data_IF_273266577178
#
_entry.id   IF_273266577178
#
_cell.length_a   1.000
_cell.length_b   1.000
_cell.length_c   1.000
_cell.angle_alpha   90.00
_cell.angle_beta   90.00
_cell.angle_gamma   90.00
#
_symmetry.space_group_name_H-M   'P 1'
#
loop_
_entity.id
_entity.type
_entity.pdbx_description
1 polymer ?
#
# COMPACT_ATOMS: atom_id res chain seq x y z
N UNK A 1 32.83 48.46 66.78
CA UNK A 1 32.91 49.41 65.73
C UNK A 1 33.02 48.03 64.51
N UNK A 2 32.18 47.09 64.36
CA UNK A 2 31.24 47.31 62.71
C UNK A 2 32.63 47.00 61.85
N UNK A 3 32.19 46.13 60.75
CA UNK A 3 31.95 45.51 59.78
C UNK A 3 32.03 45.04 58.86
N UNK A 4 31.80 43.61 58.77
CA UNK A 4 31.35 43.14 56.97
C UNK A 4 31.58 43.74 55.94
N UNK A 5 31.99 42.24 55.18
CA UNK A 5 31.60 42.41 54.11
C UNK A 5 31.97 40.95 52.95
N UNK A 6 31.03 40.36 52.85
CA UNK A 6 30.99 39.21 51.99
C UNK A 6 31.13 39.39 50.76
N UNK A 7 31.58 37.88 49.80
CA UNK A 7 31.36 37.86 48.47
C UNK A 7 31.89 36.86 48.09
N UNK A 8 30.98 35.75 48.12
CA UNK A 8 30.68 34.52 47.39
C UNK A 8 30.78 34.61 45.98
N UNK A 9 31.58 33.70 45.18
CA UNK A 9 31.29 33.58 44.06
C UNK A 9 31.28 32.02 43.59
N UNK A 10 30.27 31.46 43.40
CA UNK A 10 30.14 30.03 43.17
C UNK A 10 30.03 29.80 41.87
N UNK A 11 31.37 29.89 41.27
CA UNK A 11 30.97 29.46 39.66
C UNK A 11 30.53 27.88 39.67
N UNK A 12 29.48 27.17 39.58
CA UNK A 12 28.82 26.31 39.52
C UNK A 12 29.67 26.18 37.55
N UNK A 13 30.84 25.05 37.33
CA UNK A 13 30.53 24.34 35.92
C UNK A 13 29.73 23.49 35.62
N UNK A 14 28.70 23.73 34.99
CA UNK A 14 27.75 22.83 34.36
C UNK A 14 28.63 21.80 32.98
N UNK A 15 28.92 20.72 33.79
CA UNK A 15 28.90 19.90 32.60
C UNK A 15 27.54 19.47 31.39
N UNK A 16 27.83 19.98 30.18
CA UNK A 16 26.83 19.56 29.31
C UNK A 16 27.62 18.71 28.58
N UNK A 17 26.87 17.58 29.04
CA UNK A 17 26.60 16.53 28.38
C UNK A 17 26.20 16.85 26.95
N UNK A 18 26.91 17.31 25.77
CA UNK A 18 26.39 17.07 24.88
C UNK A 18 26.09 15.83 24.49
N UNK A 19 24.98 15.11 24.35
CA UNK A 19 24.66 13.66 23.89
C UNK A 19 24.25 13.74 22.18
N UNK A 20 25.84 13.93 21.51
CA UNK A 20 25.83 13.72 19.66
C UNK A 20 24.58 12.17 19.78
N UNK A 21 23.39 13.09 19.38
CA UNK A 21 22.59 11.88 18.92
C UNK A 21 22.64 11.45 17.33
N UNK A 22 24.14 11.00 17.13
CA UNK A 22 24.64 10.24 16.00
C UNK A 22 23.44 9.25 15.51
N UNK A 23 22.86 9.70 14.55
CA UNK A 23 21.82 8.43 13.56
C UNK A 23 22.23 7.55 13.29
N UNK A 24 22.15 6.09 13.68
CA UNK A 24 22.45 5.05 13.22
C UNK A 24 23.07 5.17 12.14
N UNK A 25 24.61 4.69 12.04
CA UNK A 25 24.87 4.45 10.57
C UNK A 25 24.30 3.42 10.00
N UNK A 26 24.19 3.87 8.39
CA UNK A 26 23.58 3.03 7.80
C UNK A 26 23.57 1.67 7.32
N UNK A 27 24.51 1.22 7.62
CA UNK A 27 24.75 -0.24 8.00
C UNK A 27 24.21 -0.14 9.23
N UNK A 28 23.43 0.17 10.28
CA UNK A 28 23.38 -0.69 11.47
C UNK A 28 21.64 -0.85 11.58
N UNK A 29 21.01 -0.44 10.54
CA UNK A 29 19.40 -0.72 10.28
C UNK A 29 19.13 -1.79 9.27
N UNK A 30 18.52 -2.28 9.96
CA UNK A 30 18.14 -3.90 8.67
C UNK A 30 17.76 -3.27 7.59
N UNK A 31 17.74 -4.26 6.48
CA UNK A 31 16.56 -3.80 5.17
C UNK A 31 15.33 -4.14 5.30
N UNK A 32 14.62 -3.42 5.35
CA UNK A 32 12.89 -3.74 5.18
C UNK A 32 12.56 -4.23 3.95
N UNK A 33 11.82 -5.48 4.32
CA UNK A 33 10.61 -6.39 2.92
C UNK A 33 9.07 -5.57 3.10
N UNK A 34 8.52 -5.07 1.86
CA UNK A 34 7.17 -4.73 2.26
C UNK A 34 6.76 -5.72 1.11
N UNK A 35 5.65 -6.56 2.11
CA UNK A 35 4.80 -7.48 1.30
C UNK A 35 3.24 -6.94 0.97
N UNK A 36 2.74 -6.66 -0.20
CA UNK A 36 1.78 -6.26 -0.27
C UNK A 36 0.25 -6.98 0.15
N UNK A 37 -0.78 -6.65 -0.15
CA UNK A 37 -2.09 -7.30 0.16
C UNK A 37 -2.51 -8.04 -1.11
N UNK A 38 -3.59 -8.85 -1.41
CA UNK A 38 -4.62 -9.38 -2.16
C UNK A 38 -4.93 -8.94 -3.35
N UNK A 39 -4.74 -8.68 -4.64
CA UNK A 39 -4.84 -8.22 -5.64
C UNK A 39 -4.07 -6.91 -5.80
N UNK A 40 -3.13 -6.38 -4.72
CA UNK A 40 -2.07 -5.06 -4.72
C UNK A 40 -1.02 -5.00 -5.56
N UNK A 41 -0.20 -4.46 -5.12
CA UNK A 41 1.05 -3.89 -5.38
C UNK A 41 1.93 -3.15 -5.21
N UNK A 42 4.03 -3.00 -4.86
CA UNK A 42 4.35 -2.38 -4.21
C UNK A 42 4.23 -0.78 -3.95
N UNK A 43 2.90 -0.30 -5.13
CA UNK A 43 2.52 1.20 -4.86
C UNK A 43 2.51 1.53 -4.00
N UNK A 44 1.21 1.27 -2.84
CA UNK A 44 0.88 0.82 -1.93
C UNK A 44 1.57 1.51 -0.53
N UNK A 45 2.90 0.98 -0.67
CA UNK A 45 4.00 1.24 0.42
C UNK A 45 4.51 2.78 -0.34
N UNK A 46 4.05 3.04 -0.81
CA UNK A 46 4.86 4.85 -1.88
C UNK A 46 4.84 5.63 -0.29
N UNK A 47 4.01 5.98 0.44
CA UNK A 47 3.82 6.68 1.01
C UNK A 47 4.22 6.29 2.48
N UNK A 48 4.46 4.84 3.35
CA UNK A 48 5.47 4.40 4.05
C UNK A 48 6.74 4.69 3.95
N UNK A 49 7.40 3.95 2.43
CA UNK A 49 8.67 4.52 2.60
C UNK A 49 8.87 5.72 2.36
N UNK A 50 8.05 7.01 2.09
CA UNK A 50 8.75 7.89 2.00
C UNK A 50 8.60 8.62 3.60
N UNK A 51 7.86 8.01 4.84
CA UNK A 51 8.04 8.15 5.74
C UNK A 51 9.21 7.53 6.30
N UNK A 52 9.50 6.34 6.39
CA UNK A 52 10.63 6.05 6.98
C UNK A 52 11.72 6.32 6.28
N UNK A 53 12.35 7.13 5.09
CA UNK A 53 13.24 7.77 4.19
C UNK A 53 13.38 9.15 4.97
N UNK A 54 11.60 9.85 5.56
CA UNK A 54 11.76 10.85 6.38
C UNK A 54 12.67 11.02 7.44
N UNK A 55 12.34 9.44 8.10
CA UNK A 55 12.95 9.77 9.67
C UNK A 55 14.79 8.88 9.42
N UNK A 56 14.77 8.65 8.44
CA UNK A 56 16.54 8.23 8.42
C UNK A 56 16.49 7.02 8.57
N UNK A 57 15.27 6.24 7.99
CA UNK A 57 16.00 5.06 7.26
C UNK A 57 16.38 5.08 6.08
N UNK A 58 17.86 4.43 5.70
CA UNK A 58 18.01 4.63 4.16
C UNK A 58 17.49 3.88 3.18
N UNK A 59 17.45 4.55 2.15
CA UNK A 59 16.58 4.25 1.05
C UNK A 59 16.84 2.97 0.63
N UNK A 60 18.45 2.33 0.25
CA UNK A 60 19.05 1.13 -0.36
C UNK A 60 18.31 -0.09 0.62
N UNK A 61 18.03 0.42 1.62
CA UNK A 61 17.23 -0.64 2.51
C UNK A 61 16.01 -1.08 2.66
N UNK A 62 15.43 -0.18 1.72
CA UNK A 62 13.48 -0.26 1.83
C UNK A 62 13.11 -1.10 0.40
N UNK A 63 12.61 -2.28 0.72
CA UNK A 63 12.33 -3.23 -0.40
C UNK A 63 10.70 -3.55 -0.72
N UNK A 64 10.05 -2.90 -1.60
CA UNK A 64 8.95 -3.12 -1.59
C UNK A 64 8.62 -4.13 -2.91
N UNK A 65 7.98 -5.39 -2.75
CA UNK A 65 7.87 -6.32 -3.43
C UNK A 65 7.17 -6.32 -4.38
N UNK A 66 6.74 -7.28 -5.84
CA UNK A 66 5.45 -7.33 -6.13
C UNK A 66 5.42 -8.69 -7.06
N UNK A 67 4.19 -8.93 -6.07
CA UNK A 67 4.15 -10.19 -6.45
C UNK A 67 3.32 -10.43 -7.55
N UNK A 68 4.01 -11.41 -8.72
CA UNK A 68 2.98 -11.14 -10.13
C UNK A 68 1.58 -11.74 -10.33
N UNK A 69 1.64 -12.59 -9.59
CA UNK A 69 0.25 -12.72 -9.47
C UNK A 69 -0.42 -12.92 -8.00
N UNK A 70 -1.05 -11.51 -7.62
CA UNK A 70 -1.30 -10.90 -6.42
C UNK A 70 -2.52 -11.75 -5.85
N UNK A 71 -3.47 -11.98 -6.45
CA UNK A 71 -4.59 -12.63 -6.17
C UNK A 71 -4.45 -14.24 -5.44
N UNK A 72 -5.14 -14.46 -4.48
CA UNK A 72 -5.37 -16.11 -3.85
C UNK A 72 -6.36 -17.12 -4.69
N UNK A 73 -5.95 -18.15 -4.78
CA UNK A 73 -6.89 -19.00 -5.32
C UNK A 73 -8.30 -19.33 -4.76
N UNK A 74 -9.20 -19.54 -5.65
CA UNK A 74 -10.70 -19.36 -4.48
C UNK A 74 -10.34 -21.11 -3.83
N UNK A 75 -9.72 -21.74 -3.90
CA UNK A 75 -9.58 -22.61 -2.97
C UNK A 75 -7.68 -23.16 -3.16
N UNK A 76 -6.85 -23.13 -2.34
CA UNK A 76 -5.45 -23.03 -2.39
C UNK A 76 -5.24 -24.45 -3.15
N UNK A 77 -5.30 -25.81 -2.77
CA UNK A 77 -4.82 -26.71 -3.49
C UNK A 77 -5.39 -26.95 -4.79
N UNK A 78 -6.21 -26.29 -5.31
CA UNK A 78 -6.68 -26.33 -6.68
C UNK A 78 -6.44 -25.06 -7.32
N UNK A 79 -5.50 -25.74 -8.24
CA UNK A 79 -4.98 -24.77 -9.29
C UNK A 79 -5.66 -23.82 -10.14
N UNK A 80 -5.01 -22.77 -10.13
CA UNK A 80 -6.64 -21.93 -10.72
C UNK A 80 -5.37 -20.53 -11.27
N UNK A 81 -5.14 -20.34 -13.14
CA UNK A 81 -4.46 -19.20 -13.63
C UNK A 81 -4.75 -17.92 -13.18
N UNK A 82 -3.44 -17.62 -12.99
CA UNK A 82 -3.72 -15.81 -12.97
C UNK A 82 -3.27 -15.59 -11.02
N UNK A 83 -3.95 -16.89 -10.39
CA UNK A 83 -4.05 -16.50 -8.56
C UNK A 83 -2.63 -17.58 -8.55
N UNK A 84 -2.22 -17.31 -6.98
CA UNK A 84 -1.34 -17.54 -6.61
C UNK A 84 -1.82 -18.92 -5.42
N UNK A 85 -1.19 -19.87 -5.04
CA UNK A 85 -1.59 -20.43 -3.74
C UNK A 85 -0.56 -19.78 -2.50
N UNK A 86 -0.92 -20.17 -1.75
CA UNK A 86 -0.39 -19.89 -0.46
C UNK A 86 1.50 -20.30 -0.22
N UNK A 87 1.99 -21.15 -0.87
CA UNK A 87 3.01 -22.10 -1.09
C UNK A 87 3.90 -20.84 -2.30
N UNK A 88 3.09 -21.06 -3.20
CA UNK A 88 4.10 -20.21 -4.32
C UNK A 88 3.94 -18.23 -3.73
N UNK A 89 3.43 -17.86 -3.38
CA UNK A 89 3.63 -16.68 -1.96
C UNK A 89 4.59 -16.50 -1.42
N UNK A 90 4.89 -17.79 -0.75
CA UNK A 90 5.73 -18.00 0.33
C UNK A 90 7.14 -18.04 -0.88
N UNK A 91 7.12 -18.96 -1.20
CA UNK A 91 8.13 -18.87 -2.37
C UNK A 91 8.86 -17.95 -2.95
N UNK A 92 8.08 -17.18 -3.39
CA UNK A 92 8.29 -15.53 -3.64
C UNK A 92 9.02 -14.61 -2.73
N UNK A 93 8.32 -14.63 -1.61
CA UNK A 93 8.85 -14.00 -0.74
C UNK A 93 10.30 -14.48 0.35
N UNK A 94 9.81 -15.78 0.15
CA UNK A 94 11.34 -16.53 0.24
C UNK A 94 12.52 -15.85 -0.84
N UNK A 95 12.45 -15.99 -1.99
CA UNK A 95 13.53 -15.29 -3.08
C UNK A 95 13.45 -13.95 -2.75
N UNK A 96 12.81 -13.47 -2.51
CA UNK A 96 13.27 -11.79 -2.44
C UNK A 96 13.55 -11.65 -1.13
N UNK A 97 13.40 -12.31 0.00
CA UNK A 97 13.88 -11.86 0.95
C UNK A 97 15.62 -12.17 0.86
N UNK A 98 15.79 -13.53 0.18
CA UNK A 98 17.63 -14.03 -0.25
C UNK A 98 18.09 -13.45 -0.92
N UNK A 99 17.63 -12.49 -1.82
CA UNK A 99 18.05 -11.27 -2.80
C UNK A 99 18.35 -10.08 -1.86
N UNK A 100 17.30 -9.74 -0.95
CA UNK A 100 17.59 -8.86 -0.42
C UNK A 100 18.97 -8.75 0.90
N UNK A 101 18.91 -10.02 1.50
CA UNK A 101 19.75 -10.39 2.41
C UNK A 101 21.60 -10.11 1.32
N UNK A 102 21.33 -11.15 0.00
CA UNK A 102 22.48 -10.86 -0.99
C UNK A 102 22.96 -9.52 -1.32
N UNK A 103 22.22 -8.97 -1.51
CA UNK A 103 22.32 -7.52 -2.20
C UNK A 103 22.66 -6.50 -1.21
N UNK A 104 22.39 -6.94 0.21
CA UNK A 104 22.83 -5.87 1.28
C UNK A 104 23.84 -6.14 2.40
N UNK A 105 24.08 -7.30 1.89
CA UNK A 105 25.37 -7.91 3.01
C UNK A 105 24.76 -7.96 4.54
N UNK A 106 23.42 -7.78 4.53
CA UNK A 106 22.83 -7.91 5.94
C UNK A 106 22.59 -9.33 6.39
N UNK A 107 22.27 -9.58 7.61
CA UNK A 107 22.35 -11.06 8.65
C UNK A 107 20.85 -11.62 8.70
N UNK A 108 20.14 -9.90 8.52
CA UNK A 108 18.33 -10.41 9.07
C UNK A 108 17.76 -9.49 8.41
N UNK A 109 16.61 -9.21 8.05
CA UNK A 109 15.71 -8.49 7.77
C UNK A 109 14.52 -7.86 8.72
N UNK A 110 13.44 -7.10 8.00
CA UNK A 110 12.28 -6.62 8.93
C UNK A 110 11.60 -6.97 7.57
N UNK A 111 10.17 -7.24 8.34
CA UNK A 111 9.24 -7.78 7.40
C UNK A 111 8.04 -6.59 7.31
N UNK A 112 7.41 -6.47 6.70
CA UNK A 112 5.85 -5.32 6.60
C UNK A 112 5.04 -6.08 5.88
N UNK A 113 4.08 -6.12 6.39
CA UNK A 113 3.02 -6.69 5.53
C UNK A 113 1.77 -6.05 5.75
N UNK A 114 0.94 -6.11 4.68
CA UNK A 114 -0.49 -5.69 4.79
C UNK A 114 -1.44 -7.07 4.54
N UNK A 115 -2.77 -6.88 4.94
CA UNK A 115 -3.83 -8.34 4.46
C UNK A 115 -2.98 -9.55 4.16
N UNK A 116 -3.61 -10.32 2.79
CA UNK A 116 -2.69 -11.17 2.51
C UNK A 116 -1.27 -11.14 2.59
N UNK A 117 -0.75 -10.31 2.12
CA UNK A 117 0.92 -10.18 2.61
C UNK A 117 1.89 -10.82 3.93
N UNK A 118 0.50 -10.54 4.98
CA UNK A 118 0.51 -11.08 6.48
C UNK A 118 0.46 -12.22 6.64
N UNK A 119 -0.35 -12.75 6.35
CA UNK A 119 0.07 -14.13 5.83
C UNK A 119 0.92 -15.30 4.81
N UNK A 120 1.57 -14.07 4.07
CA UNK A 120 2.71 -14.83 3.75
C UNK A 120 4.03 -14.79 4.20
N UNK A 121 4.23 -13.73 5.13
CA UNK A 121 5.14 -13.48 6.01
C UNK A 121 4.84 -14.42 7.17
N UNK A 122 3.93 -14.96 7.46
CA UNK A 122 3.61 -15.59 8.61
C UNK A 122 4.34 -16.78 8.14
N UNK A 123 3.46 -17.82 6.97
CA UNK A 123 4.01 -18.79 6.32
C UNK A 123 5.50 -19.02 5.87
N UNK A 124 5.88 -17.93 5.43
CA UNK A 124 7.35 -17.64 5.28
C UNK A 124 8.30 -17.91 6.92
N UNK A 125 7.96 -17.44 7.97
CA UNK A 125 8.55 -17.10 8.97
C UNK A 125 8.65 -18.45 9.40
N UNK A 126 7.47 -19.06 9.41
CA UNK A 126 7.10 -20.15 10.02
C UNK A 126 7.43 -21.60 9.27
N UNK A 127 7.39 -22.18 8.21
CA UNK A 127 7.15 -22.79 7.41
C UNK A 127 8.62 -22.82 6.54
N UNK A 128 8.53 -21.54 5.95
CA UNK A 128 10.29 -21.35 4.71
C UNK A 128 11.30 -21.11 5.75
N UNK A 129 11.68 -21.08 6.23
CA UNK A 129 12.60 -20.95 6.94
C UNK A 129 13.45 -19.67 7.74
N UNK A 130 11.97 -18.64 7.26
CA UNK A 130 12.44 -17.08 7.98
C UNK A 130 12.69 -17.18 9.24
N UNK A 131 12.37 -18.05 10.29
CA UNK A 131 12.68 -17.90 11.54
C UNK A 131 14.15 -17.44 11.55
N UNK A 132 15.15 -18.01 10.98
CA UNK A 132 16.57 -17.50 10.93
C UNK A 132 17.18 -16.24 10.75
N UNK A 133 16.68 -15.77 9.75
CA UNK A 133 16.69 -14.39 9.13
C UNK A 133 15.84 -12.95 9.36
N UNK A 134 14.77 -13.10 9.94
CA UNK A 134 13.85 -12.45 10.52
C UNK A 134 13.94 -11.83 11.84
N UNK A 135 14.31 -10.49 11.80
CA UNK A 135 14.19 -9.71 13.36
C UNK A 135 13.11 -9.44 13.67
N UNK A 136 12.12 -9.15 13.18
CA UNK A 136 10.74 -8.07 13.12
C UNK A 136 9.72 -8.27 12.15
N UNK A 137 8.43 -8.80 12.76
CA UNK A 137 7.21 -8.31 11.46
C UNK A 137 6.48 -7.62 12.26
N UNK A 138 5.89 -6.76 11.01
CA UNK A 138 4.78 -5.83 11.47
C UNK A 138 3.75 -6.18 10.40
N UNK A 139 2.35 -6.20 10.71
CA UNK A 139 1.03 -7.01 10.15
C UNK A 139 0.16 -6.01 10.27
N UNK A 140 -0.11 -5.35 9.53
CA UNK A 140 -1.41 -4.30 8.80
C UNK A 140 -2.35 -4.96 9.00
N UNK A 141 -3.83 -5.45 9.42
CA UNK A 141 -5.18 -5.74 8.92
C UNK A 141 -4.93 -6.98 8.42
N UNK A 142 -4.35 -8.09 8.84
CA UNK A 142 -3.78 -9.33 8.49
C UNK A 142 -4.48 -10.14 8.74
N UNK A 143 -5.62 -10.81 8.04
CA UNK A 143 -6.38 -12.09 8.15
C UNK A 143 -6.25 -13.51 9.13
N UNK A 144 -5.74 -12.95 9.80
CA UNK A 144 -4.93 -13.91 10.81
C UNK A 144 -5.48 -14.67 11.59
N UNK A 145 -6.78 -14.87 11.12
CA UNK A 145 -7.83 -16.16 12.15
C UNK A 145 -8.64 -16.18 10.35
N UNK A 146 -8.23 -15.60 9.09
CA UNK A 146 -9.32 -15.32 8.25
C UNK A 146 -10.17 -14.75 8.10
N UNK A 147 -11.16 -14.31 7.58
CA UNK A 147 -12.03 -13.54 7.03
C UNK A 147 -13.56 -13.84 6.96
N UNK A 148 -13.39 -15.11 7.08
CA UNK A 148 -15.05 -16.09 7.95
C UNK A 148 -14.15 -17.61 8.34
N UNK A 149 -14.96 -18.17 9.15
CA UNK A 149 -14.76 -19.61 9.97
C UNK A 149 -16.15 -20.52 9.43
N UNK A 150 -17.45 -20.29 8.67
CA UNK A 150 -18.21 -20.85 8.27
C UNK A 150 -18.17 -22.13 7.44
N UNK A 151 -18.85 -23.30 8.08
CA UNK A 151 -18.68 -24.55 7.81
C UNK A 151 -19.58 -24.66 6.38
N UNK A 152 -18.82 -25.23 4.80
CA UNK A 152 -19.52 -25.13 3.82
C UNK A 152 -18.82 -23.93 2.98
N UNK A 153 -18.55 -23.09 3.61
CA UNK A 153 -18.61 -21.76 2.94
C UNK A 153 -16.55 -21.24 2.64
N UNK A 154 -16.67 -22.12 2.00
CA UNK A 154 -15.46 -22.01 0.62
C UNK A 154 -14.31 -22.51 1.70
N UNK A 155 -14.28 -23.60 2.26
CA UNK A 155 -13.69 -23.70 3.36
C UNK A 155 -12.09 -24.35 2.91
N UNK A 156 -11.90 -24.31 1.53
CA UNK A 156 -10.10 -24.58 1.16
C UNK A 156 -9.57 -23.41 0.51
N UNK A 157 -10.14 -22.24 0.70
CA UNK A 157 -9.33 -20.50 0.62
C UNK A 157 -9.07 -20.48 1.43
N UNK A 158 -7.68 -19.65 1.56
CA UNK A 158 -6.70 -19.10 2.47
C UNK A 158 -7.53 -18.01 3.19
N UNK A 159 -8.33 -17.37 3.26
CA UNK A 159 -8.82 -16.63 3.92
C UNK A 159 -10.08 -17.33 4.87
N UNK A 160 -10.16 -18.39 4.42
CA UNK A 160 -11.31 -19.34 5.36
C UNK A 160 -10.45 -19.71 6.61
N UNK A 161 -10.58 -18.94 7.61
CA UNK A 161 -10.40 -19.58 9.21
C UNK A 161 -10.33 -21.40 9.60
N UNK A 162 -11.26 -21.92 8.63
CA UNK A 162 -11.20 -23.70 8.89
C UNK A 162 -10.51 -24.21 7.73
N UNK A 163 -9.90 -23.25 7.10
CA UNK A 163 -8.72 -24.12 5.71
C UNK A 163 -7.87 -24.59 6.73
N UNK A 164 -7.00 -25.84 6.02
CA UNK A 164 -6.04 -26.51 7.20
C UNK A 164 -4.69 -25.51 7.04
N UNK A 165 -4.30 -24.58 5.79
CA UNK A 165 -4.13 -23.49 6.11
C UNK A 165 -3.95 -22.71 7.23
N UNK A 166 -4.74 -22.09 7.64
CA UNK A 166 -4.85 -21.00 8.37
C UNK A 166 -5.33 -21.74 9.74
N UNK A 167 -5.55 -22.93 10.14
CA UNK A 167 -5.46 -23.50 11.17
C UNK A 167 -4.01 -24.12 11.77
N UNK A 168 -3.61 -25.01 10.72
CA UNK A 168 -1.42 -24.88 10.39
C UNK A 168 -0.96 -23.34 11.28
N UNK A 169 -0.52 -22.44 10.56
CA UNK A 169 -0.64 -21.26 10.62
C UNK A 169 -1.06 -20.46 12.21
N UNK A 170 -2.41 -20.90 12.45
CA UNK A 170 -2.66 -20.49 14.48
C UNK A 170 -1.97 -21.40 15.48
N UNK A 171 -1.54 -22.78 14.63
CA UNK A 171 -1.45 -23.88 16.02
C UNK A 171 -0.45 -23.22 16.72
N UNK A 172 -0.50 -23.29 18.03
CA UNK A 172 0.86 -23.12 18.94
C UNK A 172 2.46 -23.27 18.98
N UNK A 173 2.81 -22.52 18.84
CA UNK A 173 4.35 -22.88 18.70
C UNK A 173 5.44 -22.55 19.79
N UNK A 174 4.49 -22.65 20.84
CA UNK A 174 5.31 -22.63 22.42
C UNK A 174 4.09 -23.76 23.69
N UNK A 175 4.94 -23.93 24.44
CA UNK A 175 3.71 -24.32 25.99
C UNK A 175 3.12 -22.96 26.45
N UNK A 176 2.91 -21.73 25.66
CA UNK A 176 2.33 -20.79 26.29
C UNK A 176 1.01 -20.51 25.02
N UNK A 177 1.15 -21.36 24.40
CA UNK A 177 0.27 -21.12 23.19
C UNK A 177 0.47 -20.58 22.07
N UNK A 178 1.50 -19.84 22.01
CA UNK A 178 1.56 -18.69 20.97
C UNK A 178 1.75 -18.93 19.81
N UNK A 179 0.94 -18.10 18.86
CA UNK A 179 0.85 -17.93 17.30
C UNK A 179 1.92 -17.75 16.93
N UNK A 180 3.14 -16.93 17.33
CA UNK A 180 4.24 -16.50 16.14
C UNK A 180 5.28 -16.95 16.57
N UNK A 181 6.32 -17.18 16.07
CA UNK A 181 7.74 -17.68 15.98
C UNK A 181 8.23 -17.31 17.26
N UNK A 182 9.05 -18.42 17.75
CA UNK A 182 10.11 -18.27 18.70
C UNK A 182 11.71 -17.04 18.30
N UNK A 183 11.93 -16.48 18.90
CA UNK A 183 13.04 -15.77 18.54
C UNK A 183 12.87 -14.26 17.56
N UNK A 184 11.52 -14.24 17.02
CA UNK A 184 10.96 -12.79 15.80
C UNK A 184 10.24 -12.49 16.84
N UNK A 185 10.43 -11.09 16.59
CA UNK A 185 9.28 -9.75 17.30
C UNK A 185 8.39 -9.59 16.58
N UNK A 186 7.21 -9.60 17.08
CA UNK A 186 5.96 -9.47 16.32
C UNK A 186 4.69 -8.30 16.93
N UNK A 187 4.71 -7.62 15.66
CA UNK A 187 3.40 -6.58 15.88
C UNK A 187 2.64 -6.64 14.81
N UNK A 188 1.14 -6.89 15.58
CA UNK A 188 0.28 -6.69 15.10
C UNK A 188 -0.58 -4.82 14.98
N UNK A 189 -0.83 -4.18 13.92
CA UNK A 189 -1.62 -3.15 13.72
C UNK A 189 -2.94 -3.70 13.23
N UNK A 190 -3.99 -2.89 14.10
CA UNK A 190 -5.30 -3.63 13.61
C UNK A 190 -6.08 -1.97 13.99
N UNK A 191 -7.66 -2.90 12.86
CA UNK A 191 -8.69 -1.29 13.48
C UNK A 191 -8.90 -1.80 14.54
N UNK A 192 -9.85 -0.77 15.15
CA UNK A 192 -10.96 -0.93 16.26
C UNK A 192 -11.77 -1.71 15.54
N UNK A 193 -12.89 -1.15 14.24
CA UNK A 193 -14.14 -1.67 14.09
C UNK A 193 -14.40 -1.54 12.48
N UNK A 194 -13.52 -0.70 11.96
CA UNK A 194 -13.83 -0.53 10.43
C UNK A 194 -12.68 -0.94 9.59
N UNK A 195 -12.15 -2.35 9.95
CA UNK A 195 -11.31 -3.27 9.04
C UNK A 195 -12.88 -4.04 8.28
N UNK A 196 -13.11 -3.54 6.91
CA UNK A 196 -14.10 -4.12 6.44
C UNK A 196 -13.97 -5.94 6.20
N UNK A 197 -13.02 -6.28 6.32
CA UNK A 197 -12.81 -8.02 6.64
C UNK A 197 -12.75 -8.55 7.81
N UNK A 198 -12.49 -7.83 8.93
CA UNK A 198 -12.36 -8.22 10.57
C UNK A 198 -13.70 -7.52 10.88
N UNK A 199 -15.00 -8.81 10.31
CA UNK A 199 -16.14 -7.84 10.90
C UNK A 199 -17.10 -9.03 11.03
N UNK A 200 -17.64 -8.91 11.72
CA UNK A 200 -18.65 -10.06 12.41
C UNK A 200 -19.84 -10.47 11.52
N UNK A 201 -20.38 -9.59 10.59
CA UNK A 201 -21.20 -9.50 9.77
C UNK A 201 -20.58 -10.18 8.30
N UNK A 202 -21.07 -10.98 7.50
CA UNK A 202 -20.62 -11.05 5.58
C UNK A 202 -21.07 -10.54 4.97
N UNK A 203 -21.44 -8.86 5.36
CA UNK A 203 -21.17 -7.84 4.26
C UNK A 203 -20.65 -7.93 2.95
N UNK A 204 -19.09 -7.73 3.52
CA UNK A 204 -17.91 -7.74 2.59
C UNK A 204 -17.48 -9.15 1.95
N UNK A 205 -17.98 -9.81 2.06
CA UNK A 205 -17.94 -11.52 1.87
C UNK A 205 -18.44 -11.57 0.69
N UNK A 206 -19.98 -10.75 0.42
CA UNK A 206 -20.83 -10.74 -0.23
C UNK A 206 -22.14 -11.71 0.29
N UNK A 207 -21.89 -12.02 1.65
CA UNK A 207 -22.89 -12.84 2.28
C UNK A 207 -23.25 -11.88 3.65
N UNK A 208 -24.29 -10.78 3.45
CA UNK A 208 -24.55 -9.86 3.94
C UNK A 208 -26.00 -10.73 5.21
N UNK A 209 -25.24 -10.33 6.58
CA UNK A 209 -26.20 -11.29 7.24
C UNK A 209 -25.75 -12.57 7.81
N UNK A 210 -24.90 -13.27 7.20
CA UNK A 210 -24.19 -14.07 7.58
C UNK A 210 -23.16 -13.85 8.51
N UNK A 211 -23.34 -14.51 10.04
CA UNK A 211 -21.79 -14.97 10.94
C UNK A 211 -20.83 -14.95 10.62
N UNK A 212 -19.90 -14.45 10.01
CA UNK A 212 -18.77 -14.68 9.78
C UNK A 212 -17.86 -15.72 10.98
N UNK A 213 -17.88 -15.43 11.62
CA UNK A 213 -17.51 -16.05 13.02
C UNK A 213 -16.02 -15.26 13.28
N UNK A 214 -15.73 -14.33 13.01
CA UNK A 214 -14.44 -13.26 12.80
C UNK A 214 -14.71 -12.05 13.32
N UNK A 215 -14.55 -11.59 14.47
CA UNK A 215 -14.35 -10.67 15.35
C UNK A 215 -13.44 -9.25 14.77
N UNK A 216 -13.99 -8.18 15.41
CA UNK A 216 -12.73 -6.93 14.92
C UNK A 216 -11.25 -7.35 15.14
N UNK A 217 -11.31 -7.80 16.26
CA UNK A 217 -9.65 -8.61 17.09
C UNK A 217 -9.09 -9.66 16.36
N UNK A 218 -9.66 -10.26 15.22
CA UNK A 218 -9.56 -11.28 14.14
C UNK A 218 -7.92 -10.76 13.57
N UNK A 219 -7.40 -9.98 13.01
CA UNK A 219 -6.00 -9.43 13.26
C UNK A 219 -4.68 -9.89 14.21
N UNK A 220 -5.59 -9.91 15.28
CA UNK A 220 -4.20 -10.20 16.63
C UNK A 220 -3.60 -11.40 16.24
N UNK A 221 -2.67 -11.68 17.09
CA UNK A 221 -1.68 -12.64 17.20
C UNK A 221 -1.60 -13.16 18.79
N UNK A 222 -1.84 -13.98 19.22
CA UNK A 222 -1.28 -14.40 20.63
C UNK A 222 0.34 -14.22 20.32
N UNK A 223 1.25 -14.25 21.92
CA UNK A 223 2.36 -13.59 21.39
C UNK A 223 2.96 -12.31 20.85
N UNK A 224 2.34 -11.90 20.32
CA UNK A 224 2.27 -10.62 19.59
C UNK A 224 2.00 -8.88 20.32
N UNK A 225 2.98 -8.57 19.94
CA UNK A 225 2.77 -6.84 20.38
C UNK A 225 0.97 -6.53 19.43
N UNK A 226 0.03 -6.27 19.81
CA UNK A 226 -1.27 -5.95 19.77
C UNK A 226 -1.80 -4.38 19.71
N UNK A 227 -1.55 -3.54 18.57
CA UNK A 227 -2.06 -2.31 18.57
C UNK A 227 -3.39 -2.21 17.99
N UNK A 228 -4.20 -1.54 18.17
CA UNK A 228 -5.35 -1.18 17.84
C UNK A 228 -5.45 0.71 17.73
N UNK A 229 -5.80 0.93 16.36
CA UNK A 229 -6.01 2.12 16.05
C UNK A 229 -7.32 2.51 15.30
N UNK A 230 -7.80 3.72 16.22
CA UNK A 230 -9.54 3.90 16.46
C UNK A 230 -9.76 4.20 14.89
N UNK A 231 -10.72 4.30 14.21
CA UNK A 231 -11.39 4.23 12.41
C UNK A 231 -10.80 3.94 11.71
N UNK A 232 -9.32 3.51 11.86
CA UNK A 232 -8.62 3.33 10.50
C UNK A 232 -9.17 2.15 9.40
N UNK A 233 -9.04 2.49 8.32
CA UNK A 233 -9.63 1.01 7.73
C UNK A 233 -8.54 -0.11 7.02
N UNK A 234 -8.79 -1.22 6.40
CA UNK A 234 -8.15 -2.55 6.13
C UNK A 234 -6.61 -1.57 5.41
N UNK A 235 -7.02 -0.91 4.80
CA UNK A 235 -5.62 -0.47 4.10
C UNK A 235 -4.43 0.16 4.88
N UNK A 236 -5.49 1.55 5.73
CA UNK A 236 -5.00 2.47 6.74
C UNK A 236 -4.38 1.73 7.61
N UNK A 237 -5.02 0.30 8.18
CA UNK A 237 -3.96 -0.18 8.98
C UNK A 237 -2.28 -0.57 8.91
N UNK A 238 -1.53 -0.29 7.16
CA UNK A 238 -0.81 -0.28 7.45
C UNK A 238 -0.25 1.46 6.56
N UNK A 239 -1.25 1.82 5.92
CA UNK A 239 -0.73 3.10 5.00
C UNK A 239 -0.92 4.01 5.85
N UNK A 240 -1.40 4.18 6.75
CA UNK A 240 -1.95 5.39 7.56
C UNK A 240 -0.54 5.67 8.18
N UNK A 241 -0.67 7.46 9.16
CA UNK A 241 0.11 8.04 9.48
C UNK A 241 0.48 7.09 10.76
N UNK A 242 -0.79 6.73 11.34
CA UNK A 242 -0.41 5.92 12.81
C UNK A 242 0.17 4.79 12.87
N UNK A 243 -0.34 4.29 11.35
CA UNK A 243 0.18 2.50 11.48
C UNK A 243 1.65 2.51 11.59
N UNK A 244 2.18 3.70 10.95
CA UNK A 244 3.58 3.66 10.61
C UNK A 244 4.04 4.43 11.86
N UNK A 245 3.64 5.08 13.18
CA UNK A 245 4.52 5.37 14.16
C UNK A 245 4.09 4.32 14.90
N UNK A 246 3.35 3.47 15.12
CA UNK A 246 3.19 2.26 15.49
C UNK A 246 4.19 1.19 15.08
N UNK A 247 4.22 1.13 13.74
CA UNK A 247 5.61 0.31 13.24
C UNK A 247 6.90 0.87 13.77
N UNK A 248 7.09 2.35 13.39
CA UNK A 248 8.21 2.92 13.58
C UNK A 248 8.40 3.01 15.45
N UNK A 249 7.82 3.15 16.14
CA UNK A 249 7.85 2.66 17.88
C UNK A 249 8.54 1.20 18.57
N UNK A 250 7.42 0.47 17.71
CA UNK A 250 8.10 -1.16 17.47
C UNK A 250 9.60 -1.73 17.14
N UNK A 251 9.70 -0.80 15.73
CA UNK A 251 11.49 -1.20 15.44
C UNK A 251 12.44 -0.68 16.11
N UNK A 252 12.06 0.39 16.62
CA UNK A 252 13.26 1.75 16.93
C UNK A 252 13.15 1.90 18.76
N UNK A 253 11.88 1.63 19.66
CA UNK A 253 12.02 2.20 20.83
C UNK A 253 11.62 3.18 20.80
N UNK A 254 11.59 4.72 19.82
CA UNK A 254 11.20 5.51 20.00
C UNK A 254 9.96 6.66 19.27
N UNK A 255 9.53 7.61 19.22
CA UNK A 255 8.73 8.22 18.46
C UNK A 255 9.55 8.01 16.93
N UNK A 256 8.92 8.32 16.07
CA UNK A 256 9.41 8.96 15.06
C UNK A 256 9.31 10.18 15.07
N UNK A 257 10.45 11.08 14.56
CA UNK A 257 10.44 12.68 14.04
C UNK A 257 9.47 13.21 13.48
N UNK A 258 8.92 12.58 12.43
CA UNK A 258 7.80 13.34 12.16
C UNK A 258 6.72 12.10 11.37
N UNK A 259 5.71 11.93 10.76
CA UNK A 259 4.48 11.40 10.08
C UNK A 259 4.47 11.76 8.93
N UNK A 260 4.89 12.62 8.19
CA UNK A 260 4.64 13.48 7.11
C UNK A 260 6.00 13.40 6.31
N UNK A 261 5.87 12.54 4.85
CA UNK A 261 7.14 13.22 4.20
C UNK A 261 7.55 14.24 4.01
N UNK A 262 8.98 14.23 4.35
CA UNK A 262 9.76 15.55 3.95
C UNK A 262 9.68 15.82 2.44
N UNK A 263 9.72 16.79 2.18
CA UNK A 263 9.72 17.26 0.93
C UNK A 263 11.46 17.31 0.43
N UNK A 264 12.01 16.67 -0.78
CA UNK A 264 13.21 16.96 -1.37
C UNK A 264 13.46 18.37 -2.81
N UNK A 265 14.44 18.66 -2.07
CA UNK A 265 14.54 19.76 -3.48
C UNK A 265 14.55 19.16 -4.74
N UNK A 266 14.72 17.87 -4.82
CA UNK A 266 15.08 17.58 -6.13
C UNK A 266 14.58 16.07 -6.32
N UNK A 267 13.69 15.53 -7.22
CA UNK A 267 12.71 14.53 -7.20
C UNK A 267 12.85 13.66 -8.17
N UNK A 268 13.53 12.17 -8.29
CA UNK A 268 12.77 11.43 -9.56
C UNK A 268 12.24 10.22 -8.92
N UNK A 269 11.00 10.44 -10.23
CA UNK A 269 10.36 9.31 -10.05
C UNK A 269 10.56 8.55 -11.28
N UNK A 270 10.33 6.47 -10.66
CA UNK A 270 10.10 5.60 -11.53
C UNK A 270 9.45 4.69 -10.63
N UNK A 271 9.19 3.68 -11.60
CA UNK A 271 8.21 2.60 -11.52
C UNK A 271 8.20 1.47 -12.66
N UNK A 272 7.17 0.54 -12.29
CA UNK A 272 6.46 -0.13 -13.13
C UNK A 272 5.55 0.11 -14.35
N UNK A 273 5.08 0.09 -15.36
CA UNK A 273 4.02 -0.77 -16.06
C UNK A 273 3.54 -2.03 -16.34
N UNK A 274 2.31 -2.23 -15.70
CA UNK A 274 1.75 -3.61 -15.28
C UNK A 274 0.52 -3.82 -16.11
N UNK A 275 0.03 -4.54 -16.58
CA UNK A 275 -1.14 -4.93 -17.11
C UNK A 275 -2.06 -5.58 -16.17
N UNK A 276 -3.34 -6.00 -17.30
CA UNK A 276 -4.21 -6.93 -16.85
C UNK A 276 -4.03 -7.97 -17.24
N UNK A 277 -5.45 -9.25 -16.53
CA UNK A 277 -5.52 -10.97 -17.14
C UNK A 277 -4.03 -11.84 -16.86
N UNK A 278 -4.00 -12.73 -17.21
CA UNK A 278 -3.39 -13.63 -17.24
C UNK A 278 -1.93 -13.31 -18.02
N UNK A 279 -2.37 -12.89 -19.21
CA UNK A 279 -1.24 -11.95 -20.29
C UNK A 279 -1.35 -10.67 -20.61
N UNK A 280 -0.79 -9.71 -20.27
CA UNK A 280 -0.98 -8.06 -20.39
C UNK A 280 -0.90 -8.19 -21.59
N UNK A 281 -0.35 -8.75 -22.95
CA UNK A 281 -0.55 -8.10 -24.04
C UNK A 281 -1.59 -9.14 -24.83
N UNK A 282 -2.73 -10.11 -23.86
CA UNK A 282 -3.62 -10.67 -24.65
C UNK A 282 -5.06 -10.09 -24.25
N UNK A 283 -5.56 -8.85 -24.54
CA UNK A 283 -7.14 -9.11 -23.43
C UNK A 283 -8.22 -9.81 -23.56
N UNK A 284 -7.94 -11.41 -24.57
CA UNK A 284 -8.79 -12.33 -24.36
C UNK A 284 -8.19 -13.30 -22.71
N UNK A 285 -7.18 -12.89 -22.42
CA UNK A 285 -6.67 -13.40 -21.28
C UNK A 285 -7.58 -12.74 -19.81
N UNK A 286 -8.28 -11.78 -19.53
CA UNK A 286 -9.12 -11.47 -18.84
C UNK A 286 -8.59 -10.36 -18.00
N UNK A 287 -8.92 -9.61 -17.00
CA UNK A 287 -8.83 -8.28 -16.70
C UNK A 287 -9.16 -8.20 -15.75
N UNK A 288 -8.80 -9.00 -14.48
CA UNK A 288 -8.28 -9.17 -13.60
C UNK A 288 -6.68 -9.03 -13.04
N UNK A 289 -6.39 -7.98 -12.12
CA UNK A 289 -5.03 -7.15 -12.15
C UNK A 289 -3.90 -8.68 -11.81
N UNK A 290 -2.86 -8.21 -12.29
CA UNK A 290 -1.40 -8.92 -12.09
C UNK A 290 -0.67 -7.79 -11.64
N UNK A 291 0.80 -7.76 -11.28
CA UNK A 291 1.88 -7.20 -11.45
C UNK A 291 3.12 -7.28 -12.39
N UNK A 292 2.24 -8.34 -13.66
CA UNK A 292 3.55 -8.29 -14.66
C UNK A 292 3.61 -7.02 -15.95
N UNK A 293 4.91 -7.19 -16.29
CA UNK A 293 4.83 -6.27 -17.11
C UNK A 293 4.01 -6.09 -18.47
N UNK A 294 3.70 -4.61 -18.53
CA UNK A 294 3.36 -4.33 -20.28
C UNK A 294 4.08 -4.00 -21.25
N UNK A 295 5.24 -4.99 -21.19
CA UNK A 295 5.78 -4.23 -22.76
C UNK A 295 5.65 -4.01 -23.93
N UNK A 296 6.37 -3.03 -24.49
CA UNK A 296 4.94 -2.28 -25.69
C UNK A 296 4.10 -1.29 -25.10
N UNK A 297 4.38 -0.75 -23.79
CA UNK A 297 3.38 0.41 -23.62
C UNK A 297 3.78 1.70 -23.37
N UNK A 298 3.13 3.01 -24.53
CA UNK A 298 3.89 4.06 -24.42
C UNK A 298 3.55 4.80 -22.84
N UNK A 299 4.13 5.18 -22.73
CA UNK A 299 4.04 6.37 -21.71
C UNK A 299 4.35 7.66 -21.93
N UNK A 300 3.66 8.62 -21.67
CA UNK A 300 3.73 10.16 -21.84
C UNK A 300 3.82 11.00 -20.34
N UNK A 301 4.31 11.70 -19.99
CA UNK A 301 4.33 12.34 -18.54
C UNK A 301 4.11 13.89 -18.75
N UNK A 302 3.43 14.73 -18.70
CA UNK A 302 2.75 15.76 -18.92
C UNK A 302 3.16 16.33 -17.59
N UNK A 303 3.50 17.64 -17.20
CA UNK A 303 3.18 19.23 -15.97
C UNK A 303 1.42 19.33 -16.69
N UNK A 304 1.15 19.42 -15.55
CA UNK A 304 -0.23 20.00 -15.21
C UNK A 304 -0.72 21.00 -14.23
N UNK A 305 -1.45 21.69 -14.88
CA UNK A 305 -2.41 23.12 -14.39
C UNK A 305 -2.85 22.12 -12.44
N UNK A 306 -2.57 22.61 -11.48
CA UNK A 306 -3.06 22.27 -10.28
C UNK A 306 -4.52 22.35 -10.01
N UNK A 307 -5.18 23.37 -10.51
CA UNK A 307 -6.27 23.90 -10.27
C UNK A 307 -7.18 22.97 -11.45
N UNK A 308 -6.70 22.92 -12.38
CA UNK A 308 -7.50 22.12 -14.18
C UNK A 308 -7.12 20.92 -14.13
N UNK A 309 -5.82 20.86 -13.93
CA UNK A 309 -5.54 19.24 -14.91
C UNK A 309 -4.88 19.60 -16.21
N UNK A 310 -5.01 21.06 -16.80
CA UNK A 310 -4.74 21.38 -18.22
C UNK A 310 -3.40 20.98 -18.26
N UNK A 311 -2.90 20.69 -19.19
CA UNK A 311 -1.78 20.08 -19.37
C UNK A 311 -0.85 21.67 -19.43
N UNK A 312 0.52 22.28 -19.23
CA UNK A 312 1.12 23.24 -19.12
C UNK A 312 2.01 23.28 -20.51
N UNK A 313 2.26 22.37 -20.91
CA UNK A 313 3.31 22.08 -22.66
C UNK A 313 3.27 21.08 -22.86
N UNK A 314 4.51 20.45 -23.52
CA UNK A 314 4.79 19.20 -24.56
C UNK A 314 5.02 18.27 -23.00
N UNK A 315 5.16 17.15 -23.47
CA UNK A 315 5.23 15.79 -22.86
C UNK A 315 6.97 16.11 -21.79
N UNK A 316 6.73 16.24 -20.46
CA UNK A 316 8.52 16.11 -19.98
C UNK A 316 9.04 14.88 -19.81
N UNK A 317 8.42 13.96 -20.09
CA UNK A 317 8.83 12.45 -20.49
C UNK A 317 8.32 11.69 -21.42
N UNK A 318 8.83 10.61 -22.06
CA UNK A 318 7.98 9.84 -23.06
C UNK A 318 9.31 8.50 -23.42
N UNK A 319 8.58 7.70 -22.95
CA UNK A 319 8.77 5.50 -22.84
C UNK A 319 7.87 5.38 -23.40
N UNK A 320 9.04 4.09 -24.39
CA UNK A 320 7.98 2.54 -24.54
C UNK A 320 8.93 1.99 -23.83
N UNK A 321 7.95 0.95 -23.11
CA UNK A 321 8.12 0.14 -21.44
C UNK A 321 8.70 -1.60 -22.26
N UNK A 322 10.65 -1.50 -22.18
CA UNK A 322 10.98 -2.37 -22.28
C UNK A 322 10.72 -3.87 -21.29
N UNK A 323 11.34 -4.91 -21.21
CA UNK A 323 10.76 -6.23 -21.12
C UNK A 323 10.82 -5.86 -19.86
N UNK A 324 11.49 -5.59 -19.09
CA UNK A 324 11.62 -5.14 -17.41
C UNK A 324 10.69 -4.28 -16.86
N UNK A 325 9.40 -3.75 -17.33
CA UNK A 325 8.71 -3.45 -17.21
C UNK A 325 8.58 -1.76 -16.53
N UNK A 326 9.64 -1.27 -16.46
CA UNK A 326 10.34 -0.40 -15.79
C UNK A 326 10.13 0.76 -16.65
N UNK A 327 9.38 2.01 -15.85
CA UNK A 327 9.76 3.43 -16.32
C UNK A 327 10.98 4.32 -15.49
N UNK A 328 10.99 5.44 -16.23
CA UNK A 328 11.45 6.34 -15.60
C UNK A 328 13.44 5.93 -15.33
N UNK A 329 14.46 6.58 -14.86
CA UNK A 329 14.24 7.37 -14.07
C UNK A 329 13.62 8.80 -14.57
N UNK A 330 12.59 9.55 -14.01
CA UNK A 330 12.14 10.53 -14.42
C UNK A 330 12.90 11.64 -13.59
N UNK A 331 13.10 13.13 -14.08
CA UNK A 331 13.76 14.13 -13.02
C UNK A 331 12.36 15.10 -13.37
N UNK A 332 11.76 14.90 -12.34
CA UNK A 332 10.52 15.67 -11.79
C UNK A 332 10.27 16.93 -11.10
N UNK A 333 9.62 17.84 -11.06
CA UNK A 333 9.67 19.15 -10.55
C UNK A 333 8.99 18.76 -9.43
N UNK A 334 10.09 19.32 -7.83
CA UNK A 334 8.67 19.31 -7.03
C UNK A 334 7.67 20.18 -6.95
N UNK A 335 6.62 19.83 -6.16
CA UNK A 335 5.39 20.51 -6.05
C UNK A 335 4.36 20.87 -7.49
N UNK A 336 5.04 20.06 -8.22
CA UNK A 336 4.06 19.82 -10.04
C UNK A 336 3.34 18.82 -9.82
N UNK A 337 2.09 18.95 -10.11
CA UNK A 337 1.17 17.85 -10.54
C UNK A 337 1.59 17.06 -11.62
N UNK A 338 1.19 15.67 -11.95
CA UNK A 338 1.56 15.33 -13.32
C UNK A 338 0.49 15.03 -13.80
N UNK A 339 -0.16 14.56 -15.26
CA UNK A 339 -0.18 13.66 -15.86
C UNK A 339 0.38 12.36 -16.53
N UNK A 340 -0.30 11.20 -16.55
CA UNK A 340 0.72 10.42 -16.90
C UNK A 340 -0.28 9.33 -17.64
N UNK A 341 0.07 9.68 -18.99
CA UNK A 341 -0.67 8.82 -20.67
C UNK A 341 -0.27 7.65 -20.61
N UNK A 342 -1.13 6.58 -20.61
CA UNK A 342 -0.65 5.22 -20.93
C UNK A 342 -1.38 4.56 -22.36
N UNK A 343 -0.98 4.57 -23.41
CA UNK A 343 -1.25 3.63 -24.51
C UNK A 343 -1.02 2.14 -24.77
N UNK A 344 -1.95 1.26 -24.78
CA UNK A 344 -0.84 -0.14 -25.17
C UNK A 344 -2.47 -0.90 -25.88
N UNK A 345 -2.18 -2.13 -26.79
CA UNK A 345 -3.30 -2.52 -27.29
C UNK A 345 -4.26 -3.42 -26.13
N UNK A 346 -4.97 -2.92 -26.46
CA UNK A 346 -6.67 -4.04 -25.85
C UNK A 346 -6.35 -3.03 -24.59
N UNK A 347 -5.92 -1.92 -24.09
CA UNK A 347 -6.14 -1.37 -23.30
C UNK A 347 -6.77 0.16 -23.92
N UNK A 348 -7.25 0.72 -23.12
CA UNK A 348 -7.60 2.42 -22.78
C UNK A 348 -6.32 3.29 -22.68
N UNK A 349 -6.88 4.17 -23.53
CA UNK A 349 -5.83 5.49 -23.18
C UNK A 349 -6.03 6.01 -22.06
N UNK A 350 -4.92 5.42 -20.77
CA UNK A 350 -5.31 5.93 -19.62
C UNK A 350 -4.73 7.18 -19.08
N UNK A 351 -5.25 8.50 -19.05
CA UNK A 351 -4.89 9.61 -18.45
C UNK A 351 -4.82 9.40 -17.31
N UNK A 352 -3.97 9.49 -16.00
CA UNK A 352 -3.28 9.04 -14.70
C UNK A 352 -2.81 10.49 -13.73
N UNK A 353 -4.11 11.21 -13.22
CA UNK A 353 -3.51 12.68 -12.78
C UNK A 353 -3.09 12.25 -11.56
N UNK A 354 -2.16 12.62 -10.69
CA UNK A 354 -1.55 12.63 -9.54
C UNK A 354 -1.27 13.85 -8.80
N UNK A 355 -1.66 13.58 -7.42
CA UNK A 355 -0.84 14.67 -6.44
C UNK A 355 0.34 15.55 -6.93
N UNK A 356 1.27 16.69 -6.31
CA UNK A 356 2.66 16.64 -6.43
C UNK A 356 3.40 15.75 -5.24
N UNK A 357 4.53 15.11 -5.85
CA UNK A 357 5.39 14.11 -4.85
C UNK A 357 6.22 15.07 -4.20
N UNK A 358 6.21 15.11 -3.02
CA UNK A 358 7.04 15.67 -2.09
C UNK A 358 8.70 14.95 -2.08
N UNK A 359 8.87 14.31 -2.48
CA UNK A 359 10.47 12.91 -2.08
C UNK A 359 10.39 11.98 -3.89
N UNK A 360 11.55 11.52 -4.23
CA UNK A 360 11.65 10.72 -4.48
C UNK A 360 11.19 9.62 -4.39
N UNK A 361 10.79 8.70 -5.89
CA UNK A 361 10.10 7.50 -5.49
C UNK A 361 10.35 6.33 -6.54
N UNK A 362 10.91 4.88 -6.36
CA UNK A 362 11.26 4.12 -7.36
C UNK A 362 9.88 3.35 -7.54
N UNK A 363 8.57 3.27 -7.14
CA UNK A 363 7.63 2.30 -6.99
C UNK A 363 6.00 3.29 -6.94
N UNK A 364 6.54 4.04 -8.63
CA UNK A 364 5.41 4.54 -8.71
C UNK A 364 4.44 3.77 -10.17
N UNK A 365 3.91 2.69 -9.53
CA UNK A 365 3.54 1.67 -10.74
C UNK A 365 2.46 2.37 -11.25
N UNK A 366 2.28 2.45 -12.37
CA UNK A 366 1.22 2.98 -13.02
C UNK A 366 0.53 1.64 -13.87
N UNK A 367 -0.77 1.49 -14.12
CA UNK A 367 -1.36 0.36 -15.13
C UNK A 367 -2.36 1.10 -15.90
N UNK A 368 -2.71 0.99 -17.44
CA UNK A 368 -3.92 1.33 -18.31
C UNK A 368 -5.03 0.53 -17.50
N UNK A 369 -6.16 1.54 -17.74
CA UNK A 369 -7.38 0.35 -17.66
C UNK A 369 -8.17 0.05 -18.95
N UNK A 370 -8.96 -0.85 -18.94
CA UNK A 370 -10.12 -1.37 -19.77
C UNK A 370 -11.32 -0.73 -19.37
N UNK A 371 -11.97 -0.07 -20.42
CA UNK A 371 -13.42 0.32 -20.20
C UNK A 371 -14.15 -1.40 -20.35
N UNK A 372 -15.04 -1.28 -18.63
CA UNK A 372 -15.60 -2.35 -18.88
C UNK A 372 -16.97 -2.25 -20.05
N UNK A 373 -17.56 -3.11 -20.16
CA UNK A 373 -19.15 -3.22 -20.67
C UNK A 373 -20.09 -2.30 -20.45
N UNK A 374 -20.46 -1.97 -19.12
CA UNK A 374 -21.02 -1.64 -18.15
C UNK A 374 -21.00 0.27 -18.57
N UNK A 375 -19.91 0.38 -18.72
CA UNK A 375 -19.05 1.99 -18.68
C UNK A 375 -19.14 2.67 -20.12
N UNK A 376 -19.43 1.38 -21.03
CA UNK A 376 -19.44 1.93 -22.82
C UNK A 376 -20.51 2.96 -23.15
N UNK A 377 -21.66 3.30 -22.00
CA UNK A 377 -22.44 4.32 -22.33
C UNK A 377 -22.09 5.63 -22.37
N UNK A 378 -20.93 5.44 -21.49
CA UNK A 378 -20.25 7.51 -20.99
C UNK A 378 -19.89 7.56 -22.16
N UNK A 379 -20.39 9.48 -22.13
CA UNK A 379 -19.47 10.15 -22.94
C UNK A 379 -18.24 10.08 -23.13
N UNK A 380 -17.79 10.60 -21.52
CA UNK A 380 -16.38 10.88 -21.11
C UNK A 380 -16.33 9.92 -19.57
N UNK A 381 -15.68 8.78 -19.73
CA UNK A 381 -15.38 8.41 -18.45
C UNK A 381 -14.09 9.26 -17.51
N UNK A 382 -14.11 9.25 -15.81
CA UNK A 382 -13.08 9.63 -14.86
C UNK A 382 -13.64 9.02 -13.62
N UNK A 383 -12.16 8.07 -13.30
CA UNK A 383 -12.22 7.60 -11.93
C UNK A 383 -11.53 8.38 -11.07
N UNK A 384 -12.25 8.21 -9.91
CA UNK A 384 -11.45 8.72 -8.76
C UNK A 384 -10.86 7.34 -7.41
N UNK A 385 -9.87 7.44 -7.38
CA UNK A 385 -9.04 5.77 -7.01
C UNK A 385 -8.32 7.03 -5.72
N UNK A 386 -8.52 5.93 -4.44
CA UNK A 386 -7.98 5.55 -3.08
C UNK A 386 -6.97 4.50 -3.14
N UNK A 387 -5.96 4.76 -3.33
CA UNK A 387 -5.04 3.15 -3.16
C UNK A 387 -4.49 2.37 -2.28
N UNK A 388 -4.90 3.33 -1.07
CA UNK A 388 -4.24 3.17 0.22
C UNK A 388 -4.89 3.12 1.02
N UNK A 389 -6.13 3.17 0.78
CA UNK A 389 -7.80 3.26 2.15
C UNK A 389 -9.01 2.60 1.14
N UNK A 390 -9.86 2.99 1.75
CA UNK A 390 -11.30 2.75 1.24
C UNK A 390 -11.95 4.26 1.34
N UNK A 391 -13.16 4.87 1.14
CA UNK A 391 -13.99 5.78 1.24
C UNK A 391 -14.83 5.66 2.44
N UNK A 392 -15.01 6.08 3.22
CA UNK A 392 -16.41 5.71 4.06
C UNK A 392 -17.07 7.02 4.43
N UNK A 393 -17.85 7.67 3.95
CA UNK A 393 -18.89 8.90 4.48
C UNK A 393 -19.06 9.34 5.92
N UNK A 394 -18.59 8.49 6.63
CA UNK A 394 -18.89 8.71 7.82
C UNK A 394 -17.82 8.45 8.84
N UNK A 395 -16.34 9.07 7.84
CA UNK A 395 -15.43 9.13 8.47
C UNK A 395 -14.93 10.74 7.85
N UNK A 396 -14.84 10.13 6.46
CA UNK A 396 -14.15 11.17 5.47
C UNK A 396 -14.92 12.65 5.09
N UNK A 397 -14.08 13.44 4.84
CA UNK A 397 -14.67 14.64 4.15
C UNK A 397 -14.27 14.57 2.49
N UNK A 398 -15.23 14.05 1.44
CA UNK A 398 -14.67 14.13 0.33
C UNK A 398 -15.29 14.35 -0.56
N UNK A 399 -14.46 14.35 -2.06
CA UNK A 399 -15.89 15.44 -3.25
C UNK A 399 -15.52 15.17 -4.74
N UNK A 400 -16.55 14.72 -5.49
CA UNK A 400 -15.94 13.84 -6.85
C UNK A 400 -16.81 15.22 -7.61
N UNK A 401 -16.38 16.23 -8.45
CA UNK A 401 -16.92 16.68 -9.29
C UNK A 401 -17.61 17.34 -8.46
N UNK A 402 -17.52 17.96 -7.19
CA UNK A 402 -18.32 18.92 -6.52
C UNK A 402 -19.23 18.14 -5.23
N UNK A 403 -19.58 16.77 -5.61
CA UNK A 403 -20.63 16.05 -5.57
C UNK A 403 -19.91 15.40 -4.12
N UNK A 404 -20.42 15.94 -3.27
CA UNK A 404 -20.08 15.28 -1.51
C UNK A 404 -20.30 13.20 -1.16
N UNK A 405 -21.05 13.10 -1.95
CA UNK A 405 -21.83 11.86 -2.24
C UNK A 405 -21.55 10.97 -3.50
N UNK A 406 -20.17 10.20 -3.45
CA UNK A 406 -19.57 9.65 -4.53
C UNK A 406 -20.42 8.70 -5.27
N UNK A 407 -20.42 8.54 -6.59
CA UNK A 407 -21.16 7.43 -6.93
C UNK A 407 -20.02 5.93 -6.67
N UNK A 408 -21.54 4.80 -6.52
CA UNK A 408 -20.74 3.61 -6.37
C UNK A 408 -19.91 3.50 -4.63
N UNK A 409 -20.50 4.46 -3.77
CA UNK A 409 -19.38 4.58 -2.48
C UNK A 409 -20.54 3.92 -1.52
N UNK A 410 -20.83 3.45 -0.75
CA UNK A 410 -21.77 3.10 0.19
C UNK A 410 -22.01 3.97 1.43
N UNK A 411 -22.92 4.56 1.87
CA UNK A 411 -23.27 5.20 2.73
C UNK A 411 -22.52 5.31 3.77
N UNK A 412 -22.47 4.14 4.44
CA UNK A 412 -22.02 3.83 5.73
C UNK A 412 -20.70 2.53 5.09
N UNK A 413 -20.02 2.55 5.92
CA UNK A 413 -18.48 1.73 6.04
C UNK A 413 -17.51 1.81 5.08
N UNK A 414 -15.86 1.48 5.30
CA UNK A 414 -15.18 1.53 4.02
C UNK A 414 -14.70 0.16 3.48
N UNK A 415 -15.59 0.44 2.75
CA UNK A 415 -15.48 -1.15 1.47
C UNK A 415 -15.14 -1.01 0.17
N UNK A 416 -15.37 0.58 -0.57
CA UNK A 416 -14.51 0.38 -1.72
C UNK A 416 -13.65 1.50 -1.97
N UNK A 417 -12.91 1.73 -2.85
CA UNK A 417 -11.39 2.55 -2.67
C UNK A 417 -11.60 3.21 -4.24
N UNK A 418 -12.42 3.36 -4.77
CA UNK A 418 -12.64 3.64 -6.17
C UNK A 418 -14.19 4.11 -6.70
N UNK A 419 -14.48 5.31 -7.03
CA UNK A 419 -15.74 6.00 -7.85
C UNK A 419 -15.48 6.41 -9.10
N UNK A 420 -16.94 6.09 -9.64
CA UNK A 420 -16.89 6.35 -11.11
C UNK A 420 -17.82 7.29 -11.67
N UNK A 421 -17.53 7.91 -12.53
CA UNK A 421 -18.14 9.61 -12.88
C UNK A 421 -18.10 9.32 -14.70
N UNK A 422 -19.47 8.49 -14.64
CA UNK A 422 -19.83 8.96 -16.13
C UNK A 422 -20.20 10.34 -16.64
N UNK A 423 -20.24 11.03 -17.42
CA UNK A 423 -20.50 12.21 -17.96
C UNK A 423 -21.74 11.86 -19.36
N UNK A 424 -22.35 12.86 -19.73
CA UNK A 424 -22.88 12.91 -20.55
C UNK A 424 -22.59 13.38 -21.74
N UNK A 425 -21.78 14.26 -21.94
CA UNK A 425 -20.78 15.23 -22.43
C UNK A 425 -19.83 14.52 -23.06
N UNK A 426 -18.83 14.56 -24.13
CA UNK A 426 -17.33 14.44 -24.44
C UNK A 426 -16.47 15.85 -24.26
N UNK A 427 -17.43 16.97 -24.18
CA UNK A 427 -16.41 18.04 -24.61
C UNK A 427 -15.58 18.23 -23.12
N UNK A 428 -14.38 18.27 -23.32
CA UNK A 428 -13.40 18.45 -22.87
C UNK A 428 -13.44 19.27 -21.25
N UNK A 429 -13.26 18.93 -20.10
CA UNK A 429 -13.51 20.08 -19.07
C UNK A 429 -12.30 19.32 -17.70
N UNK A 430 -12.34 20.31 -17.10
CA UNK A 430 -11.87 20.10 -15.83
C UNK A 430 -13.04 19.21 -14.41
N UNK A 431 -12.22 18.04 -14.19
CA UNK A 431 -12.81 17.11 -12.55
C UNK A 431 -11.80 17.59 -11.88
N UNK A 432 -12.56 17.76 -10.69
CA UNK A 432 -11.35 17.58 -9.38
C UNK A 432 -12.38 16.69 -8.33
N UNK A 433 -11.24 15.92 -7.99
CA UNK A 433 -11.90 15.19 -6.66
C UNK A 433 -10.88 15.26 -5.73
N UNK A 434 -11.55 15.47 -4.22
CA UNK A 434 -10.99 15.62 -2.52
C UNK A 434 -10.95 14.25 -2.04
N UNK A 435 -9.99 14.29 -1.11
CA UNK A 435 -10.38 13.37 0.18
C UNK A 435 -9.50 14.20 1.32
N UNK A 436 -9.57 13.87 2.41
CA UNK A 436 -9.21 14.68 3.90
C UNK A 436 -8.11 15.61 3.18
N UNK A 437 -8.57 16.70 2.41
CA UNK A 437 -7.53 17.58 2.49
C UNK A 437 -6.77 17.46 1.12
N UNK A 438 -6.31 16.73 0.70
CA UNK A 438 -5.23 16.20 -0.84
C UNK A 438 -6.69 16.33 -2.26
N UNK A 439 -6.37 16.91 -2.29
CA UNK A 439 -6.75 17.83 -3.97
C UNK A 439 -5.95 17.35 -5.17
N UNK A 440 -6.87 16.55 -6.16
CA UNK A 440 -6.32 15.70 -7.38
C UNK A 440 -7.50 16.45 -8.19
N UNK A 441 -7.09 17.26 -9.87
CA UNK A 441 -7.97 17.77 -10.58
C UNK A 441 -7.31 17.21 -12.29
N UNK A 442 -8.03 16.97 -13.15
CA UNK A 442 -7.79 16.37 -14.10
C UNK A 442 -8.74 16.73 -15.59
N UNK A 443 -8.45 16.44 -16.83
CA UNK A 443 -9.33 16.59 -17.66
C UNK A 443 -10.14 15.49 -17.85
N UNK A 444 -11.42 15.59 -18.46
CA UNK A 444 -12.27 14.62 -19.03
C UNK A 444 -11.97 14.48 -20.44
N UNK A 445 -11.67 13.22 -20.90
CA UNK A 445 -11.08 12.93 -22.49
C UNK A 445 -12.40 11.95 -23.09
N UNK A 446 -12.43 12.20 -24.23
CA UNK A 446 -14.26 11.57 -25.14
C UNK A 446 -13.39 9.84 -25.27
N UNK A 447 -14.48 9.31 -24.43
CA UNK A 447 -14.45 7.75 -24.11
C UNK A 447 -14.66 7.08 -25.68
N UNK A 448 -15.37 7.24 -26.58
CA UNK A 448 -15.54 7.29 -27.63
C UNK A 448 -14.42 7.03 -28.24
N UNK A 449 -13.42 7.42 -28.34
CA UNK A 449 -12.04 7.77 -29.00
C UNK A 449 -10.84 6.33 -28.09
N UNK A 450 -11.86 5.87 -27.13
CA UNK A 450 -11.09 4.86 -26.12
C UNK A 450 -10.01 5.56 -25.08
N UNK A 451 -10.55 6.41 -24.75
CA UNK A 451 -9.78 7.25 -23.30
C UNK A 451 -10.52 7.07 -21.81
N UNK A 452 -9.68 7.03 -21.11
CA UNK A 452 -10.39 7.17 -19.84
C UNK A 452 -9.38 7.96 -18.27
N UNK A 453 -9.97 9.06 -17.57
CA UNK A 453 -9.01 9.79 -16.88
C UNK A 453 -8.76 9.30 -15.63
N UNK A 454 -7.95 8.72 -15.00
CA UNK A 454 -8.06 8.68 -13.44
C UNK A 454 -7.20 9.66 -12.62
N UNK A 455 -8.40 10.11 -11.75
CA UNK A 455 -7.78 11.16 -10.53
C UNK A 455 -7.55 10.19 -9.20
N UNK A 456 -6.01 9.66 -8.88
CA UNK A 456 -5.23 8.67 -8.21
C UNK A 456 -4.65 9.40 -7.29
N UNK A 457 -5.22 9.65 -5.74
CA UNK A 457 -4.89 9.86 -4.53
C UNK A 457 -3.04 9.26 -4.36
N UNK A 458 -2.54 10.51 -3.57
CA UNK A 458 -1.11 9.69 -3.54
C UNK A 458 -1.02 9.82 -1.87
N UNK A 459 -1.70 10.72 -1.47
CA UNK A 459 -1.35 10.48 0.71
C UNK A 459 -2.22 9.36 1.46
#
# INVERSE_FOLDING_TARGET
MHTRRHLIVLSLATTMLAACNTAPLSSERPPIVFMHGNGDSAALWQTTLWRFESNGWPRERLFAVDQPFPLARDDDAVAQPGRSSTAESMAFLKAEVERVLKTTGASKVVLIGNSRGGNTIRNYVQNGGGDRVVSHVVLGGNPAHGIWAVKGFREGNEFSGLSPFMQRLNAPKNGAGDEVAPGVKWLTVRSDKNDKYAQPDGVWIGAKGMPTNIGFDGPALKGATNVTLPRVDHRETSFSPAAFEAGWRFLTGEAPRTLQPVAESTITLSGKVTGLGLDPLNPASGSFVNNLPLVGARLAVFAVDAATGARRGAAAWEQTIAQDGRWGPFNAQPATPYEFVLSAPGYATTHIYRSPFPRSSAVVQLRPERIAEADRDAKALVIFTRPRGYFDPQRDTMRFDGQAALPGVPPQGAGVSSSKLKLSTDAPRSIAAEFNGERVAGQSWPAAQGNVSVLELTY
#
